data_IF_120266821792
#
_entry.id   IF_120266821792
#
_cell.length_a   1.000
_cell.length_b   1.000
_cell.length_c   1.000
_cell.angle_alpha   90.00
_cell.angle_beta   90.00
_cell.angle_gamma   90.00
#
_symmetry.space_group_name_H-M   'P 1'
#
loop_
_entity.id
_entity.type
_entity.pdbx_description
1 polymer ?
#
# COMPACT_ATOMS: atom_id res chain seq x y z
N UNK A 1 22.60 13.97 -1.82
CA UNK A 1 21.57 13.41 -2.79
C UNK A 1 21.20 12.31 -2.62
N UNK A 2 19.70 11.78 -1.98
CA UNK A 2 19.20 10.68 -1.46
C UNK A 2 19.67 9.33 -2.24
N UNK A 3 20.52 8.33 -1.49
CA UNK A 3 20.58 7.26 -2.24
C UNK A 3 19.12 6.18 -2.60
N UNK A 4 18.72 6.05 -3.82
CA UNK A 4 18.06 5.63 -4.61
C UNK A 4 18.05 4.13 -4.42
N UNK A 5 17.51 2.83 -3.47
CA UNK A 5 17.70 2.36 -3.32
C UNK A 5 17.11 0.84 -4.63
N UNK A 6 17.39 0.21 -5.10
CA UNK A 6 17.68 -0.77 -6.17
C UNK A 6 16.16 -1.74 -5.55
N UNK A 7 15.39 -2.46 -6.09
CA UNK A 7 14.92 -4.13 -5.56
C UNK A 7 14.18 -4.50 -6.90
N UNK A 8 14.47 -5.42 -7.52
CA UNK A 8 13.69 -6.25 -8.94
C UNK A 8 12.22 -6.71 -8.13
N UNK A 9 11.00 -6.48 -8.36
CA UNK A 9 9.87 -6.85 -8.26
C UNK A 9 9.74 -8.43 -8.21
N UNK A 10 9.86 -9.22 -7.30
CA UNK A 10 9.49 -11.02 -7.43
C UNK A 10 7.62 -11.07 -7.30
N UNK A 11 7.71 -11.92 -8.49
CA UNK A 11 6.40 -12.33 -9.33
C UNK A 11 5.50 -13.55 -8.24
N UNK A 12 6.52 -13.92 -7.30
CA UNK A 12 5.47 -15.01 -6.42
C UNK A 12 4.71 -15.02 -5.03
N UNK A 13 4.61 -13.32 -4.99
CA UNK A 13 4.36 -13.04 -3.46
C UNK A 13 2.63 -12.41 -4.37
N UNK A 14 1.53 -13.22 -3.81
CA UNK A 14 0.38 -12.09 -3.73
C UNK A 14 0.97 -11.67 -2.88
N UNK A 15 1.17 -10.11 -2.75
CA UNK A 15 1.74 -9.88 -1.42
C UNK A 15 0.86 -9.10 -0.57
N UNK A 16 0.70 -9.31 1.13
CA UNK A 16 0.43 -8.49 1.58
C UNK A 16 0.07 -6.64 1.58
N UNK A 17 1.02 -6.75 0.76
CA UNK A 17 1.07 -4.94 0.27
C UNK A 17 -0.54 -4.98 -0.77
N UNK A 18 -0.89 -5.92 -1.78
CA UNK A 18 -2.00 -5.70 -2.35
C UNK A 18 -3.47 -6.19 -1.61
N UNK A 19 -3.48 -7.01 -0.40
CA UNK A 19 -4.63 -7.06 0.48
C UNK A 19 -4.44 -5.17 1.08
N UNK A 20 -3.32 -4.77 1.54
CA UNK A 20 -3.66 -3.85 2.55
C UNK A 20 -4.02 -3.19 1.62
N UNK A 21 -3.81 -2.88 0.41
CA UNK A 21 -4.48 -1.84 -0.82
C UNK A 21 -5.68 -1.56 -0.58
N UNK A 22 -6.36 -2.77 -0.49
CA UNK A 22 -8.23 -3.25 -0.39
C UNK A 22 -8.88 -2.69 0.82
N UNK A 23 -7.83 -3.12 1.77
CA UNK A 23 -8.45 -2.44 2.87
C UNK A 23 -8.30 -1.37 3.44
N UNK A 24 -7.43 -0.28 2.77
CA UNK A 24 -7.13 0.71 2.62
C UNK A 24 -8.41 1.16 2.24
N UNK A 25 -8.29 0.95 0.75
CA UNK A 25 -9.68 1.29 0.20
C UNK A 25 -10.85 1.01 0.43
N UNK A 26 -11.46 0.38 1.19
CA UNK A 26 -12.62 0.31 2.10
C UNK A 26 -12.44 0.98 3.36
N UNK A 27 -11.17 1.48 4.08
CA UNK A 27 -11.55 2.68 5.09
C UNK A 27 -11.36 3.99 4.19
N UNK A 28 -10.74 3.95 3.29
CA UNK A 28 -11.27 5.83 2.44
C UNK A 28 -12.77 5.55 1.74
N UNK A 29 -13.94 4.57 1.81
CA UNK A 29 -14.53 4.37 1.09
C UNK A 29 -14.92 3.95 -0.40
N UNK A 30 -13.19 4.05 -0.86
CA UNK A 30 -13.33 3.48 -2.23
C UNK A 30 -13.20 2.22 -2.86
N UNK A 31 -13.18 1.45 -1.94
CA UNK A 31 -13.06 -0.11 -2.42
C UNK A 31 -14.42 -0.54 -3.22
N UNK A 32 -15.28 0.06 -3.46
CA UNK A 32 -16.45 -0.56 -4.35
C UNK A 32 -15.86 0.15 -5.71
N UNK A 33 -16.27 1.54 -5.64
CA UNK A 33 -15.52 1.55 -6.86
C UNK A 33 -13.91 1.24 -7.65
N UNK A 34 -12.67 0.57 -6.62
CA UNK A 34 -12.04 -0.34 -7.03
C UNK A 34 -12.49 -1.06 -7.53
N UNK A 35 -13.47 -2.15 -6.70
CA UNK A 35 -13.36 -3.52 -7.48
C UNK A 35 -14.70 -3.43 -8.68
N UNK A 36 -15.35 -2.28 -8.71
CA UNK A 36 -16.34 -2.27 -9.99
C UNK A 36 -15.64 -1.81 -11.19
N UNK A 37 -14.41 -0.79 -11.20
CA UNK A 37 -14.01 0.33 -12.09
C UNK A 37 -12.34 -0.09 -12.48
N UNK A 38 -12.31 -0.75 -11.43
CA UNK A 38 -10.78 -1.00 -10.64
C UNK A 38 -9.80 0.06 -10.51
N UNK A 39 -8.41 0.50 -10.04
CA UNK A 39 -7.35 1.33 -9.74
C UNK A 39 -7.38 2.40 -10.66
N UNK A 40 -7.86 2.16 -11.74
CA UNK A 40 -7.53 3.38 -12.58
C UNK A 40 -8.77 4.03 -12.47
N UNK A 41 -9.58 3.97 -11.88
CA UNK A 41 -10.71 4.85 -11.74
C UNK A 41 -10.31 5.77 -10.44
N UNK A 42 -9.50 6.03 -9.69
CA UNK A 42 -9.51 6.57 -8.73
C UNK A 42 -8.15 7.10 -8.91
N UNK A 43 -8.42 8.76 -8.96
CA UNK A 43 -7.40 10.13 -9.09
C UNK A 43 -6.31 10.03 -8.38
N UNK A 44 -5.01 10.53 -8.87
CA UNK A 44 -3.65 10.41 -8.32
C UNK A 44 -3.63 11.02 -6.82
N UNK A 45 -4.79 11.85 -6.41
CA UNK A 45 -5.38 12.06 -4.98
C UNK A 45 -5.37 11.16 -4.22
N UNK A 46 -6.23 9.90 -4.41
CA UNK A 46 -6.99 8.97 -3.62
C UNK A 46 -5.69 8.04 -3.74
N UNK A 47 -5.45 7.88 -5.24
CA UNK A 47 -4.02 6.34 -5.09
C UNK A 47 -2.77 6.93 -4.19
N UNK A 48 -2.38 8.06 -4.07
CA UNK A 48 -1.73 9.00 -3.75
C UNK A 48 -1.81 9.06 -2.24
N UNK A 49 -3.30 8.35 -1.53
CA UNK A 49 -3.43 8.58 -0.11
C UNK A 49 -3.54 7.21 0.40
N UNK A 50 -4.03 6.26 -0.95
CA UNK A 50 -3.61 4.99 -0.45
C UNK A 50 -2.40 4.19 -0.25
N UNK A 51 -1.45 4.55 -0.82
CA UNK A 51 0.43 4.41 -1.40
C UNK A 51 0.89 5.29 0.22
N UNK A 52 0.07 6.36 1.00
CA UNK A 52 0.80 7.19 1.63
C UNK A 52 0.39 6.26 3.07
N UNK A 53 -0.92 5.86 3.29
CA UNK A 53 -1.38 4.64 4.57
C UNK A 53 -0.62 3.45 4.27
N UNK A 54 0.00 3.22 3.07
CA UNK A 54 0.14 1.80 2.93
C UNK A 54 2.01 1.90 3.13
N UNK A 55 2.84 2.56 3.17
CA UNK A 55 4.19 3.18 3.43
C UNK A 55 4.29 3.31 4.71
N UNK A 56 3.14 4.09 5.58
CA UNK A 56 2.81 4.23 7.02
C UNK A 56 2.96 3.11 8.12
N UNK A 57 1.74 1.98 7.48
CA UNK A 57 1.58 0.64 8.14
C UNK A 57 3.15 -0.07 7.89
N UNK A 58 3.20 -0.17 6.64
CA UNK A 58 4.58 -1.10 6.59
C UNK A 58 6.00 0.08 7.28
N UNK A 59 5.75 1.03 7.49
CA UNK A 59 6.93 1.56 8.42
C UNK A 59 6.81 1.06 10.28
N UNK A 60 5.10 1.28 10.56
CA UNK A 60 5.44 1.13 11.91
C UNK A 60 5.14 -0.68 12.19
N UNK A 61 4.87 -1.66 11.31
CA UNK A 61 4.62 -2.74 12.07
C UNK A 61 6.61 -3.46 11.63
N UNK A 62 7.44 -2.68 11.05
CA UNK A 62 8.30 -2.80 11.10
C UNK A 62 9.19 -2.13 12.37
N UNK A 63 8.93 -0.94 13.07
CA UNK A 63 9.33 -0.35 14.26
C UNK A 63 8.23 -1.34 15.80
N UNK A 64 7.30 -1.89 15.07
CA UNK A 64 6.81 -2.71 16.10
C UNK A 64 7.58 -4.12 16.37
N UNK A 65 8.11 -4.73 14.98
CA UNK A 65 8.76 -5.78 15.23
C UNK A 65 10.26 -5.42 15.89
N UNK A 66 10.88 -4.68 15.69
CA UNK A 66 11.74 -3.97 16.26
C UNK A 66 12.04 -3.65 17.58
N UNK A 67 10.50 -3.73 18.16
CA UNK A 67 10.64 -2.93 19.68
C UNK A 67 10.35 -4.52 20.42
N UNK A 68 9.71 -5.48 20.26
CA UNK A 68 9.60 -6.85 20.93
C UNK A 68 11.26 -7.72 20.42
N UNK A 69 12.30 -6.88 19.80
CA UNK A 69 13.76 -7.52 19.67
C UNK A 69 14.41 -7.34 20.88
#
# INVERSE_FOLDING_TARGET
MSKKKDKPINLHEIEPEEQLKYEIAEELGLLDRVLTDGWKSLSAKETGRIGGMMTRRKKQMKEEALKEL
#
